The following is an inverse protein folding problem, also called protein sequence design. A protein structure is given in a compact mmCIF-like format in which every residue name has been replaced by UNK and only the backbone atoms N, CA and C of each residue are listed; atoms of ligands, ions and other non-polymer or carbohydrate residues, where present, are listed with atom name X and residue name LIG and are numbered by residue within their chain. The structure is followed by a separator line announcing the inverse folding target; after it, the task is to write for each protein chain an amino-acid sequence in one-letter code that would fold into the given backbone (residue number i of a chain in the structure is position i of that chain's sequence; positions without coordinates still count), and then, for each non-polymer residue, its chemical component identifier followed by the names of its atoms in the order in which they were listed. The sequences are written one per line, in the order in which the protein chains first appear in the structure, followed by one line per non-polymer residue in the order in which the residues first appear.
data_IF_637178608754
#
_entry.id   IF_637178608754
#
_cell.length_a   1.000
_cell.length_b   1.000
_cell.length_c   1.000
_cell.angle_alpha   90.00
_cell.angle_beta   90.00
_cell.angle_gamma   90.00
#
_symmetry.space_group_name_H-M   'P 1'
#
loop_
_entity.id
_entity.type
_entity.pdbx_description
1 polymer ?
#
# COMPACT_ATOMS: atom_id res chain seq x y z
N UNK A 1 20.13 1.44 -7.30
CA UNK A 1 19.99 3.14 -7.52
C UNK A 1 19.58 3.38 -5.75
N UNK A 2 20.66 4.65 -5.62
CA UNK A 2 20.03 5.43 -4.16
C UNK A 2 19.58 6.50 -4.26
N UNK A 3 18.39 6.57 -3.83
CA UNK A 3 17.31 7.66 -3.35
C UNK A 3 17.67 8.27 -2.57
N UNK A 4 18.55 9.99 -2.82
CA UNK A 4 18.77 10.82 -1.45
C UNK A 4 17.27 10.51 -0.81
N UNK A 5 17.34 11.01 0.81
CA UNK A 5 16.50 10.86 2.03
C UNK A 5 15.15 11.99 1.74
N UNK A 6 15.84 12.89 1.09
CA UNK A 6 14.86 14.24 0.68
C UNK A 6 14.19 13.71 -0.08
N UNK A 7 14.32 12.70 -1.10
CA UNK A 7 13.42 12.08 -2.16
C UNK A 7 12.97 11.22 -1.63
N UNK A 8 13.14 10.34 -0.72
CA UNK A 8 12.15 9.49 -0.15
C UNK A 8 11.04 8.90 -0.39
N UNK A 9 10.20 8.10 -0.62
CA UNK A 9 8.68 8.50 -0.46
C UNK A 9 8.10 7.79 0.72
N UNK A 10 8.02 7.86 1.42
CA UNK A 10 7.57 7.44 2.79
C UNK A 10 6.67 6.81 3.22
N UNK A 11 6.33 5.72 3.75
CA UNK A 11 5.72 4.38 3.57
C UNK A 11 4.81 3.83 1.85
N UNK A 12 5.71 3.95 0.82
CA UNK A 12 5.54 3.44 -0.57
C UNK A 12 6.57 2.43 -0.87
N UNK A 13 6.11 1.24 -1.06
CA UNK A 13 7.05 0.01 -1.25
C UNK A 13 6.90 -0.19 -2.67
N UNK A 14 6.21 0.50 -3.73
CA UNK A 14 6.57 0.11 -4.78
C UNK A 14 6.18 1.68 -5.74
N UNK A 15 7.04 1.63 -6.44
CA UNK A 15 7.59 2.75 -8.00
C UNK A 15 7.12 2.29 -9.20
N UNK A 16 6.57 2.97 -10.03
CA UNK A 16 6.57 3.03 -11.47
C UNK A 16 7.83 3.91 -12.07
N UNK A 17 8.86 3.34 -12.75
CA UNK A 17 9.80 4.28 -13.55
C UNK A 17 9.43 4.11 -14.73
N UNK A 18 9.59 5.86 -15.34
CA UNK A 18 9.59 5.93 -17.00
C UNK A 18 9.94 6.39 -17.31
N UNK A 19 11.03 6.26 -18.41
CA UNK A 19 11.95 7.04 -19.30
C UNK A 19 11.31 8.34 -19.86
N UNK A 20 11.83 9.67 -19.58
CA UNK A 20 11.09 10.95 -20.73
C UNK A 20 12.66 11.73 -21.29
N UNK A 21 12.79 11.37 -22.35
CA UNK A 21 14.03 11.88 -22.96
C UNK A 21 15.32 10.96 -22.13
N UNK A 22 16.39 12.13 -21.75
CA UNK A 22 17.36 11.75 -21.35
C UNK A 22 17.24 11.62 -19.18
N UNK A 23 15.59 11.80 -18.83
CA UNK A 23 14.89 11.83 -17.55
C UNK A 23 15.23 10.61 -17.44
N UNK A 24 14.61 9.82 -15.77
CA UNK A 24 13.80 8.97 -15.27
C UNK A 24 12.74 9.39 -14.20
N UNK A 25 11.69 9.51 -14.55
CA UNK A 25 10.18 10.12 -14.21
C UNK A 25 10.33 8.50 -13.34
N UNK A 26 10.33 8.55 -11.55
CA UNK A 26 9.67 7.74 -10.69
C UNK A 26 8.50 8.27 -9.94
N UNK A 27 7.66 7.47 -9.99
CA UNK A 27 6.31 7.68 -9.34
C UNK A 27 5.90 6.83 -8.48
N UNK A 28 5.19 7.39 -7.49
CA UNK A 28 4.46 6.00 -6.36
C UNK A 28 3.25 5.22 -7.19
N UNK A 29 3.66 4.10 -7.22
CA UNK A 29 2.64 3.37 -7.66
C UNK A 29 1.27 2.92 -6.63
N UNK A 30 0.26 2.67 -7.54
CA UNK A 30 -1.14 2.45 -6.67
C UNK A 30 -1.77 3.52 -5.90
N UNK A 31 -1.87 4.79 -7.05
CA UNK A 31 -2.17 6.12 -6.01
C UNK A 31 -3.60 5.89 -5.83
N UNK A 32 -4.60 5.48 -6.97
CA UNK A 32 -5.95 5.20 -6.58
C UNK A 32 -6.73 3.83 -6.20
N UNK A 33 -8.09 3.44 -5.44
CA UNK A 33 -8.53 1.86 -5.22
C UNK A 33 -8.68 1.41 -6.49
N UNK A 34 -8.72 2.10 -7.70
CA UNK A 34 -9.02 1.02 -9.24
C UNK A 34 -7.89 0.39 -9.36
N UNK A 35 -6.56 0.99 -8.50
CA UNK A 35 -5.32 0.05 -9.43
C UNK A 35 -5.16 -1.55 -8.67
N UNK A 36 -6.18 -1.66 -7.64
CA UNK A 36 -6.33 -2.88 -7.02
C UNK A 36 -7.12 -3.91 -7.55
N UNK A 37 -7.88 -3.20 -8.66
CA UNK A 37 -9.05 -4.27 -9.50
C UNK A 37 -8.60 -5.58 -9.84
N UNK A 38 -6.45 -4.87 -10.78
CA UNK A 38 -5.57 -5.85 -11.19
C UNK A 38 -5.12 -7.02 -10.51
N UNK A 39 -5.40 -6.78 -9.18
CA UNK A 39 -4.42 -7.91 -8.46
C UNK A 39 -5.04 -9.09 -7.91
N UNK A 40 -4.21 -10.17 -7.43
CA UNK A 40 -4.72 -11.71 -7.29
C UNK A 40 -5.65 -11.44 -6.39
N UNK A 41 -6.65 -12.24 -6.24
CA UNK A 41 -7.05 -12.52 -4.53
C UNK A 41 -6.19 -12.50 -3.43
N UNK A 42 -7.14 -12.56 -2.31
CA UNK A 42 -6.63 -12.91 -1.11
C UNK A 42 -5.79 -14.24 -1.50
N UNK A 43 -5.75 -14.67 -0.56
CA UNK A 43 -5.34 -16.08 -0.22
C UNK A 43 -6.42 -17.01 0.19
N UNK A 44 -6.78 -18.01 0.20
CA UNK A 44 -8.16 -18.79 0.70
C UNK A 44 -7.91 -18.37 2.41
N UNK A 45 -7.08 -18.43 3.11
CA UNK A 45 -6.68 -18.62 4.30
C UNK A 45 -6.66 -17.51 4.81
N UNK A 46 -6.89 -16.49 3.97
CA UNK A 46 -6.38 -15.28 4.32
C UNK A 46 -7.58 -14.33 4.85
N UNK A 47 -7.54 -14.02 6.54
CA UNK A 47 -8.44 -13.82 7.77
C UNK A 47 -9.20 -14.61 7.76
N UNK A 48 -8.87 -16.22 8.20
CA UNK A 48 -9.86 -17.55 8.53
C UNK A 48 -10.47 -16.99 10.51
N UNK A 49 -9.03 -15.94 11.34
CA UNK A 49 -9.52 -15.85 12.56
C UNK A 49 -9.57 -14.46 12.51
N UNK A 50 -10.64 -14.00 12.33
CA UNK A 50 -11.09 -12.27 12.64
C UNK A 50 -11.21 -11.99 13.90
N UNK A 51 -10.75 -11.80 15.05
CA UNK A 51 -11.48 -11.56 16.29
C UNK A 51 -11.62 -10.39 16.56
N UNK A 52 -12.73 -9.82 17.32
CA UNK A 52 -13.06 -8.66 16.98
C UNK A 52 -12.36 -7.47 18.22
N UNK A 53 -12.13 -6.25 17.20
CA UNK A 53 -11.09 -5.83 18.10
C UNK A 53 -12.25 -4.77 19.34
N UNK A 54 -13.72 -4.85 19.13
CA UNK A 54 -14.24 -3.86 20.20
C UNK A 54 -14.44 -5.04 21.28
N UNK A 55 -14.32 -5.17 22.49
CA UNK A 55 -14.92 -5.62 23.54
C UNK A 55 -16.37 -4.79 23.89
N UNK A 56 -17.50 -5.43 24.11
CA UNK A 56 -18.68 -4.64 24.28
C UNK A 56 -18.74 -4.76 25.92
N UNK A 57 -16.80 -4.71 26.52
CA UNK A 57 -17.24 -4.29 28.16
C UNK A 57 -17.69 -2.57 27.84
N UNK A 58 -17.61 -2.02 27.88
CA UNK A 58 -18.43 -0.35 28.33
C UNK A 58 -19.13 -0.77 29.25
N UNK A 59 -18.93 -1.36 30.35
CA UNK A 59 -20.09 -0.80 31.63
C UNK A 59 -20.51 0.37 31.33
N UNK A 60 -21.82 0.48 30.91
CA UNK A 60 -22.66 1.63 31.30
C UNK A 60 -22.95 2.11 32.26
N UNK A 61 -22.70 2.97 33.18
CA UNK A 61 -22.94 3.65 34.61
C UNK A 61 -23.20 5.21 33.78
#
# INVERSE_FOLDING_TARGET
MLVPKEFEFIGINQVEIRKKGNSNIITPLRKSWKSFAGLPEADEDFLIDRPDVVQMDRDIF
#
